data_IF_445037980775
#
_entry.id   IF_445037980775
#
_cell.length_a   1.000
_cell.length_b   1.000
_cell.length_c   1.000
_cell.angle_alpha   90.00
_cell.angle_beta   90.00
_cell.angle_gamma   90.00
#
_symmetry.space_group_name_H-M   'P 1'
#
loop_
_entity.id
_entity.type
_entity.pdbx_description
1 polymer ?
#
# COMPACT_ATOMS: atom_id res chain seq x y z
N UNK A 1 -32.31 1.99 15.94
CA UNK A 1 -31.49 1.83 14.53
C UNK A 1 -31.87 0.30 13.66
N UNK A 2 -32.91 0.17 13.14
CA UNK A 2 -33.17 -0.91 12.69
C UNK A 2 -32.04 -1.92 11.87
N UNK A 3 -31.47 -3.26 12.24
CA UNK A 3 -30.20 -3.42 12.61
C UNK A 3 -29.16 -3.72 10.99
N UNK A 4 -28.64 -3.02 10.62
CA UNK A 4 -27.68 -3.13 10.06
C UNK A 4 -27.16 -4.00 9.90
N UNK A 5 -26.68 -4.76 10.60
CA UNK A 5 -26.29 -6.08 11.52
C UNK A 5 -26.48 -7.29 10.59
N UNK A 6 -27.68 -7.14 9.88
CA UNK A 6 -27.76 -8.52 8.97
C UNK A 6 -26.87 -8.65 7.62
N UNK A 7 -26.93 -7.04 7.28
CA UNK A 7 -25.97 -7.19 5.70
C UNK A 7 -24.26 -6.76 6.24
N UNK A 8 -24.04 -6.86 7.55
CA UNK A 8 -22.84 -6.97 7.95
C UNK A 8 -22.71 -8.35 8.09
N UNK A 9 -23.23 -8.90 8.03
CA UNK A 9 -22.79 -10.49 7.74
C UNK A 9 -21.70 -10.98 6.46
N UNK A 10 -21.18 -12.03 6.44
CA UNK A 10 -19.79 -12.07 5.71
C UNK A 10 -20.56 -12.22 4.25
N UNK A 11 -22.06 -13.17 3.78
CA UNK A 11 -22.64 -13.15 2.76
C UNK A 11 -23.16 -11.98 2.03
N UNK A 12 -23.91 -11.14 2.98
CA UNK A 12 -24.21 -9.86 2.30
C UNK A 12 -23.36 -8.88 1.97
N UNK A 13 -22.39 -8.71 3.04
CA UNK A 13 -21.13 -7.63 2.85
C UNK A 13 -20.51 -7.92 1.61
N UNK A 14 -20.10 -9.19 1.49
CA UNK A 14 -19.58 -9.34 0.05
C UNK A 14 -20.52 -8.92 -1.26
N UNK A 15 -21.60 -9.51 -1.18
CA UNK A 15 -22.54 -8.94 -2.55
C UNK A 15 -22.73 -7.87 -2.25
N UNK A 16 -23.04 -7.16 -1.61
CA UNK A 16 -22.94 -6.02 -1.96
C UNK A 16 -21.42 -5.23 -2.52
N UNK A 17 -20.61 -5.45 -1.85
CA UNK A 17 -19.36 -5.22 -1.78
C UNK A 17 -19.11 -5.33 -3.69
N UNK A 18 -19.22 -6.62 -4.40
CA UNK A 18 -19.64 -7.40 -5.74
C UNK A 18 -20.77 -6.20 -6.82
N UNK A 19 -21.82 -6.11 -6.22
CA UNK A 19 -22.63 -5.41 -6.86
C UNK A 19 -22.48 -3.56 -7.00
N UNK A 20 -21.26 -2.90 -5.91
CA UNK A 20 -21.00 -1.78 -6.18
C UNK A 20 -19.81 -1.73 -7.29
N UNK A 21 -18.90 -2.55 -7.33
CA UNK A 21 -17.83 -2.63 -8.42
C UNK A 21 -18.34 -3.15 -9.68
N UNK A 22 -19.43 -4.04 -9.64
CA UNK A 22 -19.98 -4.20 -11.28
C UNK A 22 -20.95 -2.79 -11.63
N UNK A 23 -21.63 -2.26 -10.60
CA UNK A 23 -22.26 -0.82 -11.10
C UNK A 23 -21.45 0.25 -11.42
N UNK A 24 -20.71 0.43 -10.70
CA UNK A 24 -19.27 0.98 -11.19
C UNK A 24 -18.92 0.51 -12.53
N UNK A 25 -18.14 -0.53 -12.83
CA UNK A 25 -17.71 -0.94 -13.93
C UNK A 25 -18.41 -0.58 -14.92
N UNK A 26 -19.95 -0.79 -15.12
CA UNK A 26 -21.11 -0.52 -15.92
C UNK A 26 -20.95 1.08 -16.41
N UNK A 27 -21.11 1.61 -15.07
CA UNK A 27 -21.27 3.25 -15.27
C UNK A 27 -19.71 3.52 -16.20
N UNK A 28 -18.81 2.65 -15.44
CA UNK A 28 -17.83 3.43 -16.33
C UNK A 28 -17.33 3.21 -17.91
N UNK A 29 -18.11 1.99 -18.36
CA UNK A 29 -18.31 2.11 -19.44
C UNK A 29 -19.46 3.05 -19.88
N UNK A 30 -20.59 3.12 -19.51
CA UNK A 30 -21.26 4.45 -19.93
C UNK A 30 -20.51 5.88 -20.01
N UNK A 31 -19.49 6.23 -19.17
CA UNK A 31 -18.99 7.71 -18.65
C UNK A 31 -17.86 7.28 -19.80
N UNK A 32 -16.77 6.57 -20.35
CA UNK A 32 -15.97 6.61 -21.03
C UNK A 32 -16.63 6.14 -22.66
N UNK A 33 -17.71 6.18 -22.63
CA UNK A 33 -18.45 6.38 -24.17
C UNK A 33 -19.00 7.96 -24.06
N UNK A 34 -19.58 8.97 -23.44
CA UNK A 34 -20.27 9.29 -23.33
C UNK A 34 -19.92 10.93 -22.78
N UNK A 35 -18.32 10.98 -21.84
CA UNK A 35 -17.93 11.92 -21.85
C UNK A 35 -15.85 12.17 -22.05
N UNK A 36 -15.97 13.51 -22.30
CA UNK A 36 -14.57 14.04 -22.83
C UNK A 36 -13.60 12.97 -21.74
N UNK A 37 -14.50 13.11 -20.20
CA UNK A 37 -13.58 12.98 -18.81
C UNK A 37 -13.86 11.89 -19.10
N UNK A 38 -12.34 11.06 -19.58
CA UNK A 38 -12.66 9.16 -18.97
C UNK A 38 -12.44 8.86 -17.34
N UNK A 39 -13.13 7.70 -17.38
CA UNK A 39 -13.49 6.77 -16.62
C UNK A 39 -12.37 6.02 -16.04
N UNK A 40 -11.71 5.30 -17.22
CA UNK A 40 -11.17 4.80 -17.35
C UNK A 40 -9.33 4.92 -16.77
N UNK A 41 -8.63 4.48 -16.18
CA UNK A 41 -7.65 5.20 -15.61
C UNK A 41 -6.22 4.87 -16.92
N UNK A 42 -5.56 5.71 -17.18
CA UNK A 42 -4.36 5.78 -18.14
C UNK A 42 -3.64 4.90 -17.93
N UNK A 43 -3.19 4.63 -16.62
CA UNK A 43 -2.64 3.29 -16.17
C UNK A 43 -2.75 1.82 -16.80
N UNK A 44 -4.29 1.80 -16.87
CA UNK A 44 -4.95 0.90 -17.38
C UNK A 44 -4.84 0.47 -19.11
N UNK A 45 -4.58 1.58 -19.75
CA UNK A 45 -4.63 1.73 -21.20
C UNK A 45 -3.19 1.16 -21.19
N UNK A 46 -2.10 1.63 -20.73
CA UNK A 46 -0.63 1.25 -20.50
C UNK A 46 -0.85 -0.23 -20.53
N UNK A 47 -0.88 -0.90 -19.24
CA UNK A 47 -1.39 -2.01 -18.76
C UNK A 47 -1.74 -3.25 -19.79
N UNK A 48 -2.68 -3.00 -20.65
CA UNK A 48 -3.36 -3.31 -22.16
C UNK A 48 -3.15 -3.42 -23.26
N UNK A 49 -1.96 -1.88 -23.13
CA UNK A 49 -1.19 -2.20 -24.81
C UNK A 49 -0.11 -2.97 -24.18
N UNK A 50 1.02 -3.45 -23.34
CA UNK A 50 1.89 -4.18 -22.74
C UNK A 50 1.21 -4.67 -23.05
N UNK A 51 0.29 -5.49 -22.62
CA UNK A 51 -0.11 -7.26 -22.65
C UNK A 51 -0.35 -7.48 -24.53
N UNK A 52 -0.80 -5.91 -24.88
CA UNK A 52 -1.04 -6.42 -26.64
C UNK A 52 0.61 -6.90 -27.04
N UNK A 53 1.39 -6.11 -26.90
CA UNK A 53 2.71 -6.25 -27.31
C UNK A 53 3.54 -7.95 -26.95
N UNK A 54 2.98 -8.21 -25.76
CA UNK A 54 2.91 -9.85 -24.81
C UNK A 54 2.41 -10.84 -26.33
N UNK A 55 1.22 -10.43 -26.32
CA UNK A 55 0.27 -11.47 -27.35
C UNK A 55 0.94 -10.98 -29.08
N UNK A 56 1.24 -10.21 -29.57
CA UNK A 56 2.31 -10.09 -31.06
C UNK A 56 3.47 -10.63 -30.51
N UNK A 57 4.35 -11.29 -29.90
CA UNK A 57 5.70 -11.97 -29.37
C UNK A 57 6.65 -10.44 -29.01
N UNK A 58 6.20 -9.48 -28.99
CA UNK A 58 6.83 -8.45 -28.37
C UNK A 58 7.47 -7.87 -27.13
N UNK A 59 8.03 -7.77 -26.26
CA UNK A 59 8.23 -6.72 -24.89
C UNK A 59 6.87 -6.20 -24.94
N UNK A 60 6.95 -6.22 -23.55
CA UNK A 60 5.96 -5.18 -22.77
C UNK A 60 6.47 -3.53 -22.87
N UNK A 61 7.92 -3.95 -22.52
CA UNK A 61 8.54 -2.39 -22.58
C UNK A 61 8.32 -1.96 -23.69
N UNK A 62 8.04 -1.81 -25.21
CA UNK A 62 7.95 -1.88 -26.54
C UNK A 62 6.66 -0.64 -26.34
N UNK A 63 5.73 -0.61 -25.48
CA UNK A 63 5.07 0.23 -25.21
C UNK A 63 5.96 0.93 -24.06
N UNK A 64 5.73 2.70 -24.87
CA UNK A 64 6.27 4.23 -24.40
C UNK A 64 5.40 4.14 -22.69
N UNK A 65 6.42 4.71 -21.64
CA UNK A 65 5.71 5.02 -20.00
C UNK A 65 5.13 3.31 -19.55
N UNK A 66 5.51 2.40 -19.87
CA UNK A 66 5.36 1.37 -19.30
C UNK A 66 6.52 0.82 -18.22
N UNK A 67 6.00 1.42 -16.72
CA UNK A 67 7.00 1.19 -15.51
C UNK A 67 6.88 0.26 -14.88
N UNK A 68 6.21 -0.53 -15.14
CA UNK A 68 5.63 -1.77 -13.87
C UNK A 68 6.47 -3.21 -14.36
N UNK A 69 5.99 -4.20 -13.07
CA UNK A 69 7.00 -5.82 -14.00
C UNK A 69 6.39 -5.85 -14.98
N UNK A 70 7.14 -7.14 -15.94
CA UNK A 70 6.20 -7.93 -16.96
C UNK A 70 4.76 -8.89 -16.46
N UNK A 71 5.27 -9.58 -14.93
CA UNK A 71 4.11 -10.20 -14.83
C UNK A 71 2.82 -9.58 -14.40
N UNK A 72 2.52 -8.21 -14.31
CA UNK A 72 1.48 -7.51 -14.63
C UNK A 72 0.57 -7.70 -15.84
N UNK A 73 1.50 -7.46 -16.68
CA UNK A 73 0.91 -7.84 -17.94
C UNK A 73 0.45 -8.66 -18.52
N UNK A 74 1.80 -9.85 -18.49
CA UNK A 74 1.10 -11.48 -18.51
C UNK A 74 0.00 -11.99 -17.71
N UNK A 75 0.04 -11.30 -16.30
CA UNK A 75 -1.16 -11.43 -15.70
C UNK A 75 -2.34 -11.05 -16.39
N UNK A 76 -2.49 -10.24 -17.06
CA UNK A 76 -3.37 -9.33 -18.00
C UNK A 76 -3.18 -9.97 -19.26
N UNK A 77 -2.84 -10.65 -20.08
CA UNK A 77 -3.00 -11.30 -21.41
C UNK A 77 -4.09 -11.30 -21.79
N UNK A 78 -5.04 -12.05 -21.09
CA UNK A 78 -6.74 -12.01 -21.61
C UNK A 78 -7.22 -10.67 -21.88
N UNK A 79 -6.93 -9.56 -21.46
CA UNK A 79 -7.48 -8.08 -21.77
C UNK A 79 -7.08 -7.98 -22.98
N UNK A 80 -6.30 -8.34 -23.76
CA UNK A 80 -6.37 -8.28 -25.29
C UNK A 80 -7.81 -8.47 -26.14
N UNK A 81 -8.39 -9.66 -25.83
CA UNK A 81 -9.61 -10.14 -26.17
C UNK A 81 -10.68 -9.62 -25.43
N UNK A 82 -10.72 -9.30 -24.01
CA UNK A 82 -11.27 -8.69 -23.39
C UNK A 82 -11.31 -8.01 -22.48
N UNK A 83 -11.27 -6.58 -23.05
CA UNK A 83 -10.91 -5.49 -22.36
C UNK A 83 -11.02 -4.80 -20.65
N UNK A 84 -12.63 -5.61 -20.76
CA UNK A 84 -12.54 -5.52 -18.77
C UNK A 84 -11.82 -6.94 -18.11
N UNK A 85 -11.37 -7.58 -18.90
CA UNK A 85 -10.69 -8.42 -17.76
C UNK A 85 -9.92 -7.63 -16.53
N UNK A 86 -9.13 -7.66 -16.83
CA UNK A 86 -8.22 -6.53 -16.05
C UNK A 86 -8.66 -5.92 -15.18
N UNK A 87 -9.67 -4.85 -15.63
CA UNK A 87 -10.56 -4.06 -14.17
C UNK A 87 -10.89 -5.33 -13.31
N UNK A 88 -11.80 -6.46 -13.32
CA UNK A 88 -12.52 -7.39 -12.99
C UNK A 88 -11.32 -8.62 -12.13
N UNK A 89 -9.56 -8.77 -12.66
CA UNK A 89 -8.83 -9.07 -11.72
C UNK A 89 -8.92 -7.98 -10.42
N UNK A 90 -8.55 -6.92 -10.71
CA UNK A 90 -8.29 -5.90 -9.82
C UNK A 90 -9.42 -5.50 -9.07
N UNK A 91 -10.75 -5.93 -9.70
CA UNK A 91 -12.01 -5.82 -8.35
C UNK A 91 -11.62 -7.16 -7.61
N UNK A 92 -11.51 -8.11 -7.97
CA UNK A 92 -11.92 -9.46 -7.73
C UNK A 92 -10.57 -9.43 -6.29
N UNK A 93 -9.57 -8.45 -6.56
CA UNK A 93 -8.52 -8.69 -5.73
C UNK A 93 -9.11 -8.04 -4.01
N UNK A 94 -9.60 -6.85 -4.67
CA UNK A 94 -10.25 -5.90 -3.64
C UNK A 94 -10.78 -6.87 -2.54
N UNK A 95 -12.05 -7.51 -2.85
CA UNK A 95 -12.58 -8.43 -2.30
C UNK A 95 -12.00 -9.61 -1.23
N UNK A 96 -10.68 -10.14 -2.38
CA UNK A 96 -9.96 -11.13 -1.82
C UNK A 96 -9.31 -10.39 -0.75
N UNK A 97 -8.76 -9.31 -0.95
CA UNK A 97 -8.05 -8.58 0.40
C UNK A 97 -9.34 -8.10 1.72
N UNK A 98 -10.14 -7.77 1.20
CA UNK A 98 -11.10 -7.99 2.47
C UNK A 98 -11.58 -9.16 3.04
N UNK A 99 -11.52 -10.38 2.15
CA UNK A 99 -11.78 -11.68 3.06
C UNK A 99 -10.44 -11.95 3.82
N UNK A 100 -8.98 -11.67 3.27
CA UNK A 100 -8.46 -12.05 4.04
C UNK A 100 -7.89 -10.97 5.47
N UNK A 101 -8.69 -9.90 5.70
CA UNK A 101 -9.02 -8.69 6.97
C UNK A 101 -10.15 -9.30 7.66
N UNK A 102 -11.47 -10.13 6.74
CA UNK A 102 -12.23 -10.45 8.09
C UNK A 102 -11.64 -11.68 8.68
N UNK A 103 -10.69 -12.81 7.99
CA UNK A 103 -10.28 -13.55 8.79
C UNK A 103 -8.96 -13.30 9.67
N UNK A 104 -7.84 -12.17 9.58
CA UNK A 104 -7.46 -11.40 10.37
C UNK A 104 -8.24 -10.76 12.04
N UNK A 105 -9.34 -9.98 11.56
CA UNK A 105 -10.85 -9.53 12.57
C UNK A 105 -10.80 -10.21 13.08
N UNK A 106 -11.17 -11.77 12.75
CA UNK A 106 -12.39 -12.91 13.55
C UNK A 106 -11.25 -13.44 14.23
N UNK A 107 -10.11 -13.79 13.83
CA UNK A 107 -8.81 -14.36 14.47
C UNK A 107 -8.60 -13.34 15.58
N UNK A 108 -8.57 -12.39 15.93
CA UNK A 108 -8.23 -10.95 17.01
C UNK A 108 -9.55 -10.96 17.93
N UNK A 109 -10.51 -12.25 17.85
CA UNK A 109 -11.56 -12.67 18.62
C UNK A 109 -12.83 -11.24 18.52
N UNK A 110 -12.37 -10.74 17.50
CA UNK A 110 -14.15 -10.34 17.14
C UNK A 110 -14.85 -11.06 16.52
N UNK A 111 -16.19 -10.77 16.99
CA UNK A 111 -17.61 -11.72 16.20
C UNK A 111 -17.78 -11.13 14.99
N UNK A 112 -18.26 -11.98 14.15
CA UNK A 112 -18.68 -11.47 12.41
C UNK A 112 -19.33 -10.22 12.26
N UNK A 113 -20.41 -9.78 12.83
CA UNK A 113 -21.07 -8.76 12.88
C UNK A 113 -20.13 -7.54 12.67
N UNK A 114 -19.54 -7.56 13.89
CA UNK A 114 -18.44 -7.04 14.31
C UNK A 114 -16.98 -6.86 13.02
N UNK A 115 -16.62 -7.88 12.76
CA UNK A 115 -15.20 -7.70 12.21
C UNK A 115 -16.10 -7.18 10.74
N UNK A 116 -17.37 -8.00 10.47
CA UNK A 116 -18.32 -7.56 8.90
C UNK A 116 -18.17 -5.60 8.58
N UNK A 117 -18.38 -5.20 10.07
CA UNK A 117 -18.78 -3.41 10.21
C UNK A 117 -17.51 -3.13 9.73
N UNK A 118 -16.30 -3.38 10.14
CA UNK A 118 -14.70 -3.00 10.02
C UNK A 118 -14.84 -2.74 8.67
N UNK A 119 -14.41 -4.29 8.06
CA UNK A 119 -14.22 -5.11 6.90
C UNK A 119 -15.06 -3.81 5.58
N UNK A 120 -16.10 -3.51 6.15
CA UNK A 120 -16.93 -2.74 5.30
C UNK A 120 -16.52 -1.33 4.89
N UNK A 121 -15.24 -0.29 5.84
CA UNK A 121 -14.69 0.06 5.23
C UNK A 121 -13.49 0.13 4.34
N UNK A 122 -13.21 -1.04 3.48
CA UNK A 122 -12.47 -1.51 2.85
C UNK A 122 -13.20 -1.90 1.45
N UNK A 123 -14.40 -2.80 1.95
CA UNK A 123 -15.32 -3.49 1.11
C UNK A 123 -16.17 -2.42 0.48
N UNK A 124 -16.83 -1.70 1.09
CA UNK A 124 -18.04 -0.77 0.93
C UNK A 124 -17.31 0.49 0.47
N UNK A 125 -16.17 0.61 0.67
CA UNK A 125 -15.52 2.45 0.31
C UNK A 125 -15.85 2.72 -1.34
N UNK A 126 -16.11 3.92 -1.20
CA UNK A 126 -16.45 4.34 -2.88
C UNK A 126 -15.21 4.25 -3.44
N UNK A 127 -14.36 5.09 -2.72
CA UNK A 127 -12.81 5.23 -3.54
C UNK A 127 -12.31 3.75 -3.76
N UNK A 128 -11.98 2.89 -3.12
CA UNK A 128 -11.56 1.53 -3.06
C UNK A 128 -11.80 1.42 -4.46
N UNK A 129 -13.64 1.27 -4.49
CA UNK A 129 -13.90 0.42 -5.56
C UNK A 129 -14.13 1.37 -6.94
N UNK A 130 -13.52 2.05 -6.79
CA UNK A 130 -13.70 3.44 -8.26
C UNK A 130 -12.38 2.93 -8.84
N UNK A 131 -11.36 2.87 -7.56
CA UNK A 131 -9.65 3.16 -8.16
C UNK A 131 -9.80 1.46 -9.08
N UNK A 132 -10.20 0.52 -8.06
CA UNK A 132 -10.16 -0.78 -9.11
C UNK A 132 -10.65 -0.87 -10.41
N UNK A 133 -11.80 -0.43 -9.75
CA UNK A 133 -12.88 -0.47 -11.52
C UNK A 133 -12.63 0.42 -12.78
N UNK A 134 -11.80 1.66 -11.88
CA UNK A 134 -10.96 2.36 -13.11
C UNK A 134 -9.94 1.76 -14.00
N UNK A 135 -8.93 0.65 -13.37
CA UNK A 135 -8.58 -0.19 -13.77
C UNK A 135 -7.11 0.02 -13.25
N UNK A 136 -6.77 0.41 -11.88
CA UNK A 136 -6.13 0.35 -11.10
C UNK A 136 -5.50 -0.78 -10.24
N UNK A 137 -3.68 -1.35 -10.63
CA UNK A 137 -3.59 -2.58 -10.32
C UNK A 137 -3.85 -2.45 -8.14
N UNK A 138 -3.37 -1.33 -8.13
CA UNK A 138 -3.53 -1.37 -6.25
C UNK A 138 -4.00 -2.64 -5.61
N UNK A 139 -5.41 -2.93 -6.09
CA UNK A 139 -6.25 -3.42 -5.21
C UNK A 139 -5.37 -5.27 -5.21
N UNK A 140 -4.09 -5.65 -6.35
CA UNK A 140 -3.34 -6.58 -6.22
C UNK A 140 -2.71 -6.41 -4.90
N UNK A 141 -1.77 -5.61 -5.10
CA UNK A 141 -0.91 -5.23 -4.11
C UNK A 141 -2.04 -5.47 -2.18
N UNK A 142 -2.90 -4.80 -2.31
CA UNK A 142 -4.16 -4.85 -1.42
C UNK A 142 -4.04 -6.45 -0.61
N UNK A 143 -4.01 -7.37 -1.58
CA UNK A 143 -4.41 -9.02 -1.49
C UNK A 143 -3.08 -9.40 -1.10
N UNK A 144 -2.11 -9.11 -1.57
CA UNK A 144 -0.07 -9.17 -1.07
C UNK A 144 -0.04 -8.92 0.17
N UNK A 145 -0.79 -7.83 0.48
CA UNK A 145 -0.21 -6.90 1.94
C UNK A 145 -1.40 -7.87 3.33
N UNK A 146 -2.29 -7.75 2.78
CA UNK A 146 -3.08 -8.46 3.66
C UNK A 146 -3.21 -10.12 3.89
N UNK A 147 -2.52 -10.65 2.47
CA UNK A 147 -1.83 -12.09 2.76
C UNK A 147 -0.65 -12.36 3.53
N UNK A 148 0.25 -11.09 3.31
CA UNK A 148 1.89 -11.09 3.99
C UNK A 148 1.03 -10.93 5.62
N UNK A 149 0.28 -10.33 6.37
CA UNK A 149 0.29 -9.88 7.62
C UNK A 149 -0.54 -11.72 7.82
N UNK A 150 -1.97 -11.70 7.31
CA UNK A 150 -2.60 -12.96 7.68
C UNK A 150 -1.10 -14.42 7.77
N UNK A 151 -0.59 -14.33 6.45
CA UNK A 151 0.46 -15.39 6.56
C UNK A 151 1.45 -15.63 7.76
N UNK A 152 1.60 -14.18 8.24
CA UNK A 152 2.58 -13.40 9.32
C UNK A 152 1.73 -14.51 11.19
N UNK A 153 0.83 -13.80 11.12
CA UNK A 153 0.03 -13.67 12.22
C UNK A 153 -0.65 -15.76 12.10
N UNK A 154 -0.54 -16.18 11.36
CA UNK A 154 -0.85 -17.45 11.28
C UNK A 154 0.01 -18.30 11.39
N UNK A 155 1.76 -17.52 11.77
CA UNK A 155 3.02 -18.14 11.82
C UNK A 155 3.19 -19.40 10.83
N UNK A 156 2.97 -18.85 9.44
CA UNK A 156 3.33 -19.84 8.36
C UNK A 156 4.57 -19.14 7.51
N UNK A 157 5.65 -19.19 8.24
CA UNK A 157 6.70 -18.47 7.70
C UNK A 157 6.82 -18.24 6.42
N UNK A 158 7.18 -19.84 5.86
CA UNK A 158 7.76 -20.10 4.45
C UNK A 158 6.05 -19.53 3.13
N UNK A 159 5.55 -19.32 3.77
CA UNK A 159 4.12 -18.67 2.50
C UNK A 159 4.22 -17.03 3.03
N UNK A 160 4.80 -16.76 3.73
CA UNK A 160 4.97 -14.98 3.85
C UNK A 160 5.59 -14.76 3.55
N UNK A 161 7.28 -15.56 3.72
CA UNK A 161 8.07 -14.81 3.03
C UNK A 161 8.03 -15.03 1.36
N UNK A 162 7.18 -15.88 1.08
CA UNK A 162 7.55 -16.00 -0.65
C UNK A 162 6.36 -14.66 -1.18
N UNK A 163 5.37 -14.44 -0.17
CA UNK A 163 4.47 -13.37 -0.20
C UNK A 163 5.19 -11.83 -0.28
N UNK A 164 6.24 -11.91 0.20
CA UNK A 164 6.80 -10.30 1.00
C UNK A 164 7.98 -10.70 -0.68
N UNK A 165 8.57 -11.77 -0.37
CA UNK A 165 9.19 -11.47 -1.79
C UNK A 165 8.81 -11.79 -3.24
N UNK A 166 7.61 -11.70 -3.15
CA UNK A 166 6.53 -11.47 -4.59
C UNK A 166 6.13 -10.15 -4.79
N UNK A 167 5.85 -9.73 -3.60
CA UNK A 167 5.51 -8.28 -3.62
C UNK A 167 6.39 -7.37 -3.45
N UNK A 168 7.64 -7.37 -3.45
CA UNK A 168 8.65 -6.49 -2.93
C UNK A 168 8.75 -7.15 -5.01
N UNK A 169 8.89 -7.65 -5.33
CA UNK A 169 8.92 -7.90 -6.95
C UNK A 169 7.95 -7.20 -7.87
N UNK A 170 6.83 -7.07 -7.45
CA UNK A 170 5.61 -6.77 -8.13
C UNK A 170 5.35 -5.01 -8.08
N UNK A 171 6.10 -4.54 -6.59
CA UNK A 171 6.15 -3.53 -6.63
C UNK A 171 7.25 -3.35 -5.50
N UNK A 172 8.31 -1.78 -5.28
CA UNK A 172 9.61 -2.07 -4.26
C UNK A 172 8.58 -1.54 -3.60
N UNK A 173 7.97 -1.37 -3.01
CA UNK A 173 7.60 -0.76 -1.35
C UNK A 173 7.34 -1.44 -0.58
N UNK A 174 6.73 -2.36 -0.55
CA UNK A 174 6.30 -3.55 0.59
C UNK A 174 7.57 -4.25 1.14
N UNK A 175 8.64 -3.62 0.66
CA UNK A 175 10.26 -4.22 1.65
C UNK A 175 10.20 -3.48 2.80
N UNK A 176 9.56 -2.14 3.17
CA UNK A 176 9.45 -1.89 4.47
C UNK A 176 8.48 -2.55 5.54
N UNK A 177 8.28 -3.74 4.71
CA UNK A 177 7.34 -4.58 5.86
C UNK A 177 8.04 -5.41 6.65
N UNK A 178 9.55 -5.76 5.92
CA UNK A 178 10.83 -6.63 6.45
C UNK A 178 10.98 -6.16 7.86
N UNK A 179 11.82 -4.99 8.07
CA UNK A 179 11.93 -4.63 9.33
C UNK A 179 10.85 -5.14 10.29
N UNK A 180 10.04 -4.94 10.37
CA UNK A 180 8.32 -5.11 11.00
C UNK A 180 8.81 -6.40 11.31
N UNK A 181 8.02 -7.14 10.61
CA UNK A 181 7.92 -8.28 10.56
C UNK A 181 9.10 -9.26 11.57
N UNK A 182 10.70 -9.07 11.12
CA UNK A 182 11.62 -9.65 11.30
C UNK A 182 11.58 -9.46 12.96
N UNK A 183 11.43 -7.93 12.93
CA UNK A 183 11.85 -7.57 14.84
C UNK A 183 10.03 -7.95 15.47
N UNK A 184 8.94 -8.14 14.97
CA UNK A 184 8.05 -9.29 15.39
C UNK A 184 8.04 -10.52 15.45
N UNK A 185 8.79 -11.00 14.97
CA UNK A 185 9.29 -12.27 14.99
C UNK A 185 9.98 -12.78 16.32
N UNK A 186 9.29 -12.72 17.66
CA UNK A 186 10.83 -13.69 18.76
C UNK A 186 9.50 -14.87 19.41
N UNK A 187 10.50 -15.65 19.87
CA UNK A 187 10.16 -17.13 20.66
C UNK A 187 8.12 -16.99 21.10
N UNK A 188 7.79 -15.76 21.98
CA UNK A 188 6.92 -16.08 22.64
C UNK A 188 5.77 -15.79 21.30
N UNK A 189 5.99 -15.14 20.67
CA UNK A 189 4.80 -14.40 19.12
C UNK A 189 4.79 -15.79 18.13
N UNK A 190 6.32 -16.41 17.92
CA UNK A 190 5.89 -17.83 16.98
C UNK A 190 5.44 -18.95 17.95
N UNK A 191 5.25 -18.97 19.42
CA UNK A 191 4.81 -20.14 19.79
C UNK A 191 5.73 -20.84 20.79
N UNK A 192 6.91 -20.50 20.67
CA UNK A 192 8.14 -21.09 21.30
C UNK A 192 7.66 -21.08 23.07
N UNK A 193 8.39 -22.01 23.79
CA UNK A 193 8.66 -22.16 25.30
C UNK A 193 9.61 -20.83 24.98
N UNK A 194 9.48 -19.95 26.41
CA UNK A 194 9.99 -19.24 26.49
C UNK A 194 11.45 -19.74 27.43
N UNK A 195 12.73 -19.85 26.96
CA UNK A 195 13.97 -20.41 27.39
C UNK A 195 14.19 -19.32 28.69
N UNK A 196 14.51 -19.38 29.74
CA UNK A 196 14.72 -18.82 30.57
C UNK A 196 16.56 -18.67 30.23
N UNK A 197 17.10 -18.20 29.08
CA UNK A 197 18.49 -17.67 28.81
C UNK A 197 19.02 -16.86 29.70
N UNK A 198 20.13 -17.09 29.93
CA UNK A 198 20.97 -15.92 30.37
C UNK A 198 20.97 -14.36 29.64
N UNK A 199 20.75 -13.25 30.25
CA UNK A 199 21.60 -11.67 29.67
C UNK A 199 22.17 -12.57 28.77
N UNK A 200 22.42 -12.08 27.41
CA UNK A 200 23.58 -11.96 26.54
C UNK A 200 24.64 -11.16 27.07
N UNK A 201 26.15 -11.66 27.09
CA UNK A 201 27.00 -11.60 27.44
C UNK A 201 27.59 -10.61 26.74
N UNK A 202 27.63 -10.41 25.61
CA UNK A 202 28.17 -9.55 23.85
C UNK A 202 26.85 -9.05 23.31
N UNK A 203 27.52 -8.19 22.45
CA UNK A 203 26.82 -8.42 21.19
C UNK A 203 26.73 -9.26 20.48
N UNK A 204 27.71 -9.87 20.16
CA UNK A 204 27.11 -10.93 18.71
C UNK A 204 26.62 -12.00 19.89
N UNK A 205 26.46 -12.39 20.93
CA UNK A 205 25.37 -13.32 21.76
C UNK A 205 24.11 -12.62 21.62
N UNK A 206 23.50 -11.52 21.29
CA UNK A 206 22.67 -10.78 21.24
C UNK A 206 22.25 -10.58 19.69
N UNK A 207 23.19 -10.74 18.45
CA UNK A 207 22.83 -10.94 17.20
C UNK A 207 22.63 -12.19 16.65
N UNK A 208 23.36 -12.85 17.68
CA UNK A 208 23.18 -14.71 16.88
C UNK A 208 21.61 -15.22 17.81
N UNK A 209 21.66 -14.30 19.11
CA UNK A 209 20.05 -14.67 19.23
C UNK A 209 18.85 -14.16 18.60
N UNK A 210 19.23 -12.85 17.84
CA UNK A 210 18.68 -12.57 17.05
C UNK A 210 18.39 -12.75 15.92
N UNK A 211 19.40 -14.15 14.90
CA UNK A 211 19.22 -14.88 13.92
C UNK A 211 18.53 -15.93 13.90
N UNK A 212 17.39 -15.85 14.58
CA UNK A 212 16.78 -17.42 14.90
C UNK A 212 16.65 -18.24 13.44
N UNK A 213 16.50 -18.99 13.35
CA UNK A 213 16.18 -19.88 12.17
C UNK A 213 14.92 -19.99 11.48
N UNK A 214 13.98 -19.03 11.88
CA UNK A 214 12.80 -18.65 11.55
C UNK A 214 13.05 -17.21 10.84
N UNK A 215 13.52 -16.32 11.46
CA UNK A 215 14.03 -15.21 10.97
C UNK A 215 14.86 -14.97 9.94
N UNK A 216 15.96 -16.04 9.81
CA UNK A 216 17.08 -16.54 8.58
C UNK A 216 15.59 -17.38 7.06
N UNK A 217 14.95 -18.29 7.74
CA UNK A 217 14.27 -18.79 7.02
C UNK A 217 13.55 -17.56 5.82
N UNK A 218 12.52 -17.21 6.79
CA UNK A 218 11.96 -15.94 6.27
C UNK A 218 13.09 -14.90 5.41
N UNK A 219 14.27 -14.87 5.47
CA UNK A 219 14.72 -13.57 4.67
C UNK A 219 15.42 -14.72 3.05
N UNK A 220 15.51 -15.83 3.74
CA UNK A 220 16.46 -16.53 2.39
C UNK A 220 15.05 -16.84 1.81
N UNK A 221 14.43 -17.54 2.11
CA UNK A 221 12.96 -17.65 1.20
C UNK A 221 12.25 -16.43 0.41
N UNK A 222 11.85 -15.54 1.14
CA UNK A 222 11.73 -13.91 1.05
C UNK A 222 12.99 -13.66 -0.71
N UNK A 223 14.43 -13.48 -0.26
CA UNK A 223 15.20 -13.10 -1.01
C UNK A 223 15.20 -13.99 -2.26
N UNK A 224 15.06 -15.24 -2.08
CA UNK A 224 14.86 -16.29 -3.15
C UNK A 224 13.88 -16.47 -4.03
N UNK A 225 12.58 -15.41 -3.47
CA UNK A 225 11.44 -15.86 -4.27
C UNK A 225 11.81 -14.19 -5.03
N UNK A 226 12.15 -13.08 -4.55
CA UNK A 226 12.41 -11.84 -5.42
C UNK A 226 13.46 -12.11 -6.45
N UNK A 227 14.49 -12.70 -6.11
CA UNK A 227 15.56 -13.30 -6.77
C UNK A 227 14.70 -13.62 -8.49
N UNK A 228 14.43 -14.42 -7.44
CA UNK A 228 13.89 -15.70 -8.35
C UNK A 228 13.17 -14.89 -9.83
N UNK A 229 12.14 -14.45 -9.51
CA UNK A 229 11.15 -13.62 -10.32
C UNK A 229 12.28 -12.39 -11.14
N UNK A 230 13.24 -11.86 -10.07
CA UNK A 230 13.60 -10.89 -10.96
C UNK A 230 14.98 -10.98 -12.10
N UNK A 231 15.55 -12.40 -12.08
CA UNK A 231 15.95 -13.15 -12.74
C UNK A 231 15.40 -13.75 -14.03
N UNK A 232 14.47 -14.22 -13.85
CA UNK A 232 13.40 -14.72 -14.61
C UNK A 232 12.68 -13.26 -15.52
N UNK A 233 12.26 -12.22 -15.38
CA UNK A 233 12.31 -11.11 -15.72
C UNK A 233 13.48 -10.63 -16.75
N UNK A 234 14.68 -10.42 -16.46
CA UNK A 234 15.88 -9.81 -16.59
C UNK A 234 16.42 -10.95 -17.80
N UNK A 235 16.38 -11.98 -17.38
CA UNK A 235 16.54 -13.08 -18.47
C UNK A 235 15.67 -13.21 -19.69
N UNK A 236 14.33 -12.75 -19.52
CA UNK A 236 13.53 -12.81 -21.18
C UNK A 236 13.84 -11.08 -21.49
N UNK A 237 13.60 -10.17 -20.66
CA UNK A 237 13.62 -8.69 -21.15
C UNK A 237 15.07 -7.83 -20.92
N UNK A 238 15.75 -8.52 -20.18
CA UNK A 238 17.44 -7.98 -20.21
C UNK A 238 17.34 -6.19 -19.40
N UNK A 239 18.41 -5.48 -19.99
CA UNK A 239 18.21 -4.45 -19.35
C UNK A 239 17.23 -3.20 -19.19
N UNK A 240 16.22 -2.95 -20.24
CA UNK A 240 14.91 -2.60 -19.70
C UNK A 240 14.14 -2.84 -19.10
N UNK A 241 14.09 -3.81 -18.84
CA UNK A 241 13.38 -4.53 -16.80
C UNK A 241 13.85 -3.76 -16.11
N UNK A 242 15.19 -3.87 -15.99
CA UNK A 242 16.02 -2.75 -14.86
C UNK A 242 15.43 -1.54 -14.90
N UNK A 243 15.79 -0.87 -16.12
CA UNK A 243 15.52 0.63 -16.11
C UNK A 243 14.00 1.15 -15.72
N UNK A 244 13.31 -0.15 -16.40
CA UNK A 244 11.66 0.53 -16.39
C UNK A 244 11.16 0.18 -14.99
N UNK A 245 11.27 -1.18 -14.37
CA UNK A 245 10.19 -1.25 -13.57
C UNK A 245 11.28 -0.72 -11.85
N UNK A 246 12.19 -0.26 -12.25
CA UNK A 246 13.20 -0.13 -10.68
C UNK A 246 13.90 0.80 -10.95
N UNK A 247 14.76 1.65 -11.96
CA UNK A 247 16.02 2.75 -12.00
C UNK A 247 15.12 4.04 -12.58
N UNK A 248 14.48 3.59 -13.28
CA UNK A 248 13.27 5.02 -13.28
C UNK A 248 12.42 5.43 -12.04
N UNK A 249 12.47 4.41 -10.46
CA UNK A 249 11.73 5.48 -9.39
C UNK A 249 12.84 6.23 -8.94
N UNK A 250 14.27 5.86 -9.10
CA UNK A 250 14.92 6.82 -8.03
C UNK A 250 14.77 8.09 -9.25
N UNK A 251 15.18 7.94 -10.58
CA UNK A 251 15.08 9.26 -11.17
C UNK A 251 14.00 9.75 -11.06
N UNK A 252 12.64 9.59 -11.12
CA UNK A 252 11.35 10.24 -11.31
C UNK A 252 11.50 11.36 -11.15
N UNK A 253 11.12 12.32 -11.58
CA UNK A 253 10.21 13.19 -11.20
C UNK A 253 9.12 13.82 -11.92
N UNK A 254 8.16 13.30 -10.73
CA UNK A 254 6.53 13.85 -10.94
C UNK A 254 6.08 15.31 -10.89
N UNK A 255 5.92 16.02 -11.48
CA UNK A 255 5.72 17.67 -11.15
C UNK A 255 4.16 17.36 -11.74
N UNK A 256 3.53 16.74 -12.23
CA UNK A 256 2.03 16.64 -12.42
C UNK A 256 1.70 15.58 -10.80
N UNK A 257 -0.25 16.12 -10.67
CA UNK A 257 -0.66 15.32 -9.69
C UNK A 257 -0.41 15.19 -8.47
N UNK A 258 0.45 15.74 -7.88
CA UNK A 258 1.85 15.24 -6.94
C UNK A 258 1.41 15.81 -5.51
N UNK A 259 0.48 15.41 -4.59
CA UNK A 259 0.64 15.99 -3.48
C UNK A 259 1.48 16.38 -2.79
N UNK A 260 3.36 16.16 -2.86
CA UNK A 260 4.25 16.08 -1.63
C UNK A 260 4.16 17.76 -1.79
N UNK A 261 5.29 17.77 -0.65
CA UNK A 261 5.86 19.49 -0.61
C UNK A 261 7.10 19.45 -1.52
N UNK A 262 7.34 18.06 -2.06
CA UNK A 262 8.18 18.50 -3.14
C UNK A 262 8.13 18.78 -4.68
N UNK A 263 6.89 18.78 -4.80
CA UNK A 263 6.00 19.11 -6.53
C UNK A 263 6.17 20.79 -7.05
N UNK A 264 6.24 21.16 -6.37
CA UNK A 264 6.81 22.71 -7.26
C UNK A 264 8.17 22.97 -7.20
N UNK A 265 9.22 22.29 -6.40
CA UNK A 265 10.24 21.99 -6.62
C UNK A 265 10.75 20.84 -7.69
N UNK A 266 10.13 20.01 -7.70
CA UNK A 266 10.19 19.04 -8.93
C UNK A 266 10.03 19.58 -10.12
N UNK A 267 8.86 20.17 -10.00
CA UNK A 267 8.30 21.27 -11.58
C UNK A 267 9.41 22.28 -12.15
N UNK A 268 10.45 23.24 -11.13
CA UNK A 268 11.08 23.97 -11.59
C UNK A 268 12.42 23.40 -11.85
N UNK A 269 12.83 22.00 -10.98
CA UNK A 269 13.52 21.30 -11.45
C UNK A 269 13.78 20.31 -12.95
N UNK A 270 12.47 20.30 -13.27
CA UNK A 270 11.89 19.83 -14.84
C UNK A 270 12.39 21.00 -15.71
N UNK A 271 12.35 22.00 -15.16
CA UNK A 271 12.50 23.36 -16.43
C UNK A 271 14.40 23.82 -16.74
N UNK A 272 15.00 23.34 -15.07
CA UNK A 272 16.61 23.62 -15.40
C UNK A 272 16.78 22.89 -16.56
N UNK A 273 18.02 22.78 -16.84
CA UNK A 273 18.90 22.44 -18.07
C UNK A 273 19.94 21.59 -16.88
N UNK A 274 20.26 20.42 -17.40
CA UNK A 274 20.72 19.46 -17.29
C UNK A 274 22.25 19.84 -16.67
N UNK A 275 23.40 20.84 -17.33
CA UNK A 275 24.15 21.08 -16.97
C UNK A 275 24.29 22.32 -15.55
N UNK A 276 23.30 23.03 -15.13
CA UNK A 276 23.06 23.97 -14.28
C UNK A 276 22.56 22.94 -12.62
N UNK A 277 22.15 21.46 -13.36
CA UNK A 277 22.25 21.16 -11.73
C UNK A 277 23.43 20.71 -10.41
N UNK A 278 22.76 21.33 -9.47
CA UNK A 278 23.91 20.73 -8.22
C UNK A 278 24.62 19.44 -8.24
N UNK A 279 25.42 18.48 -8.05
CA UNK A 279 25.55 17.56 -7.93
C UNK A 279 24.82 16.48 -6.75
N UNK A 280 24.24 17.81 -5.68
CA UNK A 280 23.58 16.74 -4.78
C UNK A 280 22.01 17.40 -4.97
N UNK A 281 21.59 16.35 -5.41
CA UNK A 281 19.77 16.20 -5.66
C UNK A 281 19.28 16.27 -4.91
N UNK A 282 18.62 17.35 -4.11
CA UNK A 282 17.87 17.95 -2.74
C UNK A 282 16.57 16.52 -3.26
N UNK A 283 16.34 16.57 -4.05
CA UNK A 283 14.81 15.58 -3.74
C UNK A 283 15.42 13.96 -3.42
N UNK A 284 16.38 13.45 -3.27
CA UNK A 284 17.46 12.51 -2.74
C UNK A 284 17.30 12.37 -1.21
N UNK A 285 17.21 13.94 -0.89
CA UNK A 285 17.03 13.88 0.44
C UNK A 285 15.65 13.55 1.30
N UNK A 286 14.27 13.28 0.54
CA UNK A 286 13.00 13.01 0.71
C UNK A 286 13.21 11.79 1.32
N UNK A 287 14.13 10.63 0.43
CA UNK A 287 14.68 9.21 1.47
C UNK A 287 14.79 9.22 2.40
N UNK A 288 15.50 9.85 3.10
CA UNK A 288 16.55 9.92 4.74
C UNK A 288 14.76 10.16 5.47
N UNK A 289 14.42 10.63 5.81
CA UNK A 289 13.08 10.50 6.54
C UNK A 289 12.16 9.14 6.54
N UNK A 290 11.41 9.39 5.45
CA UNK A 290 11.21 8.31 4.48
C UNK A 290 11.47 6.90 5.27
N UNK A 291 12.36 6.31 4.64
CA UNK A 291 12.81 5.19 5.43
C UNK A 291 13.83 5.21 6.58
N UNK A 292 14.19 6.66 7.23
CA UNK A 292 14.14 6.18 8.63
C UNK A 292 13.07 5.84 9.51
N UNK A 293 11.98 6.80 9.33
CA UNK A 293 10.67 6.53 9.95
C UNK A 293 9.67 4.92 9.46
N UNK A 294 10.18 4.82 8.64
CA UNK A 294 9.28 3.48 7.76
C UNK A 294 10.06 2.18 7.84
N UNK A 295 11.42 2.13 7.71
CA UNK A 295 12.07 0.84 7.86
C UNK A 295 12.83 0.93 9.72
N UNK A 296 13.19 1.78 10.68
CA UNK A 296 13.64 1.92 11.58
C UNK A 296 13.01 2.59 12.71
N UNK A 297 12.74 3.03 12.96
CA UNK A 297 11.98 4.35 13.78
C UNK A 297 10.28 3.08 14.21
N UNK A 298 9.29 3.01 13.54
CA UNK A 298 8.31 3.07 13.33
C UNK A 298 8.31 1.26 13.94
N UNK A 299 9.20 0.89 13.19
CA UNK A 299 9.37 -0.94 13.38
C UNK A 299 9.81 -1.18 14.99
N UNK A 300 10.89 -0.07 15.47
CA UNK A 300 11.25 -0.24 16.62
C UNK A 300 10.07 -0.46 18.19
N UNK A 301 9.53 0.76 17.71
CA UNK A 301 8.48 1.36 18.18
C UNK A 301 7.19 0.15 18.26
N UNK A 302 6.78 -0.37 17.55
CA UNK A 302 5.47 -0.42 17.41
C UNK A 302 5.27 -2.03 17.14
N UNK A 303 5.83 -2.75 16.09
CA UNK A 303 5.82 -3.97 15.30
C UNK A 303 5.98 -4.91 16.51
N UNK A 304 6.01 -4.58 17.71
CA UNK A 304 6.45 -5.50 19.23
C UNK A 304 4.69 -5.47 19.60
N UNK A 305 4.34 -4.33 19.52
CA UNK A 305 2.95 -4.14 19.88
C UNK A 305 1.90 -4.61 19.39
N UNK A 306 1.74 -4.26 18.05
CA UNK A 306 0.91 -4.68 16.89
C UNK A 306 1.28 -4.35 15.97
N UNK A 307 1.44 -5.77 15.12
CA UNK A 307 2.01 -5.95 13.61
C UNK A 307 1.46 -5.07 12.20
N UNK A 308 0.15 -5.00 12.95
CA UNK A 308 -0.70 -4.73 11.73
C UNK A 308 -0.92 -3.00 11.91
N UNK A 309 -0.84 -2.50 13.16
CA UNK A 309 -0.42 -1.06 13.35
C UNK A 309 0.73 -0.37 12.85
N UNK A 310 1.66 -0.96 13.18
CA UNK A 310 2.90 -1.11 12.39
C UNK A 310 3.41 -0.74 11.07
N UNK A 311 2.76 -1.86 10.28
CA UNK A 311 2.94 -1.79 9.04
C UNK A 311 2.36 -0.58 8.35
N UNK A 312 0.96 -0.64 9.39
CA UNK A 312 -0.20 1.22 8.57
C UNK A 312 0.87 2.21 9.01
N UNK A 313 1.30 2.27 9.98
CA UNK A 313 2.07 3.14 10.27
C UNK A 313 3.40 3.75 9.45
N UNK A 314 4.18 2.67 9.21
CA UNK A 314 5.15 2.45 7.88
C UNK A 314 4.63 3.11 7.02
N UNK A 315 3.45 2.12 6.52
CA UNK A 315 2.71 2.38 5.19
C UNK A 315 2.44 4.08 5.14
N UNK A 316 1.75 4.49 6.22
CA UNK A 316 1.71 5.71 6.01
C UNK A 316 2.37 7.19 6.00
N UNK A 317 3.77 6.73 7.01
CA UNK A 317 4.92 7.77 7.04
C UNK A 317 5.87 7.22 5.26
N UNK A 318 5.38 6.42 5.23
CA UNK A 318 6.43 6.04 3.46
C UNK A 318 5.43 6.77 2.66
N UNK A 319 4.15 7.05 2.51
CA UNK A 319 3.59 7.75 1.56
C UNK A 319 3.42 9.07 1.78
N UNK A 320 3.48 9.43 2.94
CA UNK A 320 3.61 11.02 3.70
C UNK A 320 4.73 11.68 3.25
N UNK A 321 5.96 11.19 3.31
CA UNK A 321 7.35 11.40 3.03
C UNK A 321 7.67 10.91 1.92
N UNK A 322 7.08 10.71 0.80
CA UNK A 322 7.58 10.71 -0.60
C UNK A 322 7.84 11.44 -1.37
N UNK A 323 8.80 11.81 -1.98
CA UNK A 323 8.76 12.77 -3.24
C UNK A 323 7.34 12.72 -4.11
N UNK A 324 6.87 11.90 -4.45
CA UNK A 324 6.04 11.84 -5.36
C UNK A 324 4.80 11.09 -4.62
N UNK A 325 3.65 11.51 -4.22
CA UNK A 325 2.22 11.74 -3.81
C UNK A 325 1.02 11.38 -4.68
N UNK A 326 0.56 10.50 -4.94
CA UNK A 326 -0.71 10.42 -5.68
C UNK A 326 -2.10 9.49 -5.04
N UNK A 327 -2.78 9.84 -5.76
CA UNK A 327 -4.41 9.40 -4.94
C UNK A 327 -4.14 7.96 -4.63
N UNK A 328 -3.96 6.86 -5.94
CA UNK A 328 -3.76 5.42 -5.48
C UNK A 328 -2.87 5.04 -4.34
N UNK A 329 -1.81 5.89 -3.94
CA UNK A 329 -1.16 5.30 -2.50
C UNK A 329 -1.70 5.37 -1.63
N UNK A 330 -2.88 5.89 -1.58
CA UNK A 330 -3.93 6.71 -0.56
C UNK A 330 -4.25 4.71 0.11
N UNK A 331 -4.78 3.46 -1.02
CA UNK A 331 -4.76 2.36 -0.54
C UNK A 331 -4.20 1.57 0.04
N UNK A 332 -2.81 1.89 -0.01
CA UNK A 332 -2.02 1.79 0.56
C UNK A 332 -1.76 1.31 1.90
N UNK A 333 -2.25 2.30 2.96
CA UNK A 333 -2.55 2.47 4.51
C UNK A 333 -4.34 2.83 4.66
N UNK A 334 -5.17 2.80 3.83
CA UNK A 334 -6.28 1.88 4.01
C UNK A 334 -6.64 1.25 4.05
N UNK A 335 -6.01 0.17 3.53
CA UNK A 335 -5.90 -1.70 3.72
C UNK A 335 -5.92 -1.70 4.99
N UNK A 336 -5.01 -1.36 5.87
CA UNK A 336 -5.22 -1.32 7.08
C UNK A 336 -5.74 -0.82 8.08
N UNK A 337 -6.76 0.42 7.76
CA UNK A 337 -8.25 0.95 8.55
C UNK A 337 -8.77 0.04 9.22
N UNK A 338 -9.10 -0.82 8.79
CA UNK A 338 -10.00 -2.16 9.69
C UNK A 338 -9.57 -3.01 10.84
N UNK A 339 -8.33 -2.60 10.76
CA UNK A 339 -7.57 -3.50 11.85
C UNK A 339 -7.14 -3.06 12.78
N UNK A 340 -7.11 -1.48 12.18
CA UNK A 340 -6.15 -0.07 13.45
C UNK A 340 -7.49 0.50 14.05
N UNK A 341 -8.40 1.54 13.52
CA UNK A 341 -9.55 1.88 14.11
C UNK A 341 -10.28 0.90 15.31
N UNK A 342 -10.39 -0.03 15.27
CA UNK A 342 -11.25 -0.71 16.52
C UNK A 342 -10.75 -0.04 17.56
N UNK A 343 -9.28 -0.07 17.92
CA UNK A 343 -8.98 0.39 19.19
C UNK A 343 -7.95 2.06 19.17
N UNK A 344 -8.36 2.53 18.23
CA UNK A 344 -7.50 3.77 17.78
C UNK A 344 -8.36 5.20 18.54
N UNK A 345 -7.44 6.22 18.99
CA UNK A 345 -8.45 7.43 19.14
C UNK A 345 -9.22 7.44 18.70
N UNK A 346 -9.55 7.12 17.45
CA UNK A 346 -10.33 8.04 16.27
C UNK A 346 -11.62 7.27 16.90
N UNK A 347 -11.85 6.54 16.99
CA UNK A 347 -13.10 5.86 17.36
C UNK A 347 -13.32 6.18 18.93
N UNK A 348 -12.73 5.85 19.79
CA UNK A 348 -12.45 6.99 21.44
C UNK A 348 -12.92 8.02 21.51
N UNK A 349 -12.43 8.68 20.52
CA UNK A 349 -12.75 10.24 20.08
C UNK A 349 -13.18 10.58 18.90
N UNK A 350 -14.53 10.83 18.94
CA UNK A 350 -15.11 11.19 17.96
C UNK A 350 -15.07 12.30 16.82
N UNK A 351 -14.57 13.29 17.94
CA UNK A 351 -14.54 14.46 17.57
C UNK A 351 -12.93 14.84 16.92
N UNK A 352 -12.20 13.99 17.17
CA UNK A 352 -10.57 13.42 16.48
C UNK A 352 -10.86 13.07 15.29
N UNK A 353 -11.74 11.47 15.41
CA UNK A 353 -11.52 11.47 14.14
C UNK A 353 -12.51 12.04 13.01
N UNK A 354 -13.61 12.49 13.13
CA UNK A 354 -14.37 13.11 12.82
C UNK A 354 -13.00 14.62 12.16
N UNK A 355 -12.62 15.49 12.98
CA UNK A 355 -11.37 16.17 12.49
C UNK A 355 -10.08 15.72 11.72
N UNK A 356 -9.68 14.94 11.82
CA UNK A 356 -8.90 14.07 11.26
C UNK A 356 -9.00 13.47 9.81
N UNK A 357 -10.78 12.49 9.51
CA UNK A 357 -11.05 12.61 8.45
C UNK A 357 -11.26 13.77 7.91
N UNK A 358 -12.09 14.82 8.57
CA UNK A 358 -12.67 16.43 7.66
C UNK A 358 -11.00 17.01 6.95
N UNK A 359 -9.99 17.25 7.96
CA UNK A 359 -8.82 17.85 7.52
C UNK A 359 -8.70 16.87 6.21
N UNK A 360 -8.29 15.55 6.62
CA UNK A 360 -7.62 14.61 5.22
C UNK A 360 -8.38 15.06 4.02
N UNK A 361 -9.20 15.19 3.92
CA UNK A 361 -10.63 15.22 2.70
C UNK A 361 -10.08 16.84 1.81
N UNK A 362 -10.21 17.88 3.05
CA UNK A 362 -10.61 19.22 2.75
C UNK A 362 -9.02 19.42 2.38
N UNK A 363 -7.88 18.80 2.63
CA UNK A 363 -6.46 19.33 2.40
C UNK A 363 -6.07 19.00 0.94
N UNK A 364 -6.92 17.50 0.70
CA UNK A 364 -6.88 16.55 -0.82
C UNK A 364 -7.72 17.65 -1.62
N UNK A 365 -8.61 18.20 -1.18
CA UNK A 365 -9.83 18.94 -2.05
C UNK A 365 -9.04 20.17 -2.63
N UNK A 366 -8.68 20.85 -1.72
CA UNK A 366 -7.70 22.20 -1.96
C UNK A 366 -6.86 22.00 -2.99
N UNK A 367 -6.25 20.94 -2.98
CA UNK A 367 -4.72 20.55 -3.62
C UNK A 367 -5.54 20.23 -4.99
N UNK A 368 -6.59 19.34 -5.08
CA UNK A 368 -6.91 19.24 -6.65
C UNK A 368 -7.89 20.33 -7.13
N UNK A 369 -8.70 21.80 -6.61
CA UNK A 369 -8.87 22.72 -6.88
C UNK A 369 -7.74 23.25 -7.36
N UNK A 370 -6.32 23.58 -6.80
CA UNK A 370 -5.44 24.14 -7.46
C UNK A 370 -4.87 23.70 -8.64
N UNK A 371 -4.76 22.42 -8.73
CA UNK A 371 -4.48 21.22 -9.77
C UNK A 371 -5.76 21.49 -11.29
N UNK A 372 -6.61 21.26 -10.37
CA UNK A 372 -8.06 21.64 -11.75
C UNK A 372 -7.72 22.84 -12.74
N UNK A 373 -7.13 23.96 -11.50
CA UNK A 373 -6.97 25.61 -12.23
C UNK A 373 -6.10 25.53 -13.17
N UNK A 374 -4.94 24.15 -12.63
CA UNK A 374 -3.63 24.68 -13.25
C UNK A 374 -3.47 23.75 -14.67
N UNK A 375 -4.34 22.68 -14.30
CA UNK A 375 -4.22 21.87 -15.62
C UNK A 375 -5.06 21.44 -16.54
N UNK A 376 -6.56 22.00 -16.42
CA UNK A 376 -7.62 22.28 -16.93
C UNK A 376 -7.74 23.58 -17.14
N UNK A 377 -7.56 24.79 -16.68
CA UNK A 377 -8.23 25.89 -16.92
C UNK A 377 -6.77 26.90 -17.26
N UNK A 378 -5.54 26.46 -17.36
CA UNK A 378 -4.51 26.96 -17.70
C UNK A 378 -4.69 28.22 -16.46
N UNK A 379 -4.83 28.21 -15.44
CA UNK A 379 -4.41 29.38 -14.35
C UNK A 379 -3.23 29.20 -13.43
N UNK A 380 -2.07 29.67 -13.15
CA UNK A 380 -0.71 29.33 -13.05
C UNK A 380 -1.08 29.46 -11.43
N UNK A 381 -1.66 28.41 -10.71
CA UNK A 381 -1.82 28.26 -9.10
C UNK A 381 -0.35 27.98 -8.52
N UNK A 382 0.60 27.47 -9.68
CA UNK A 382 2.09 26.71 -8.56
C UNK A 382 2.37 27.71 -7.13
N UNK A 383 2.35 29.25 -7.28
CA UNK A 383 2.53 29.60 -5.64
C UNK A 383 1.36 30.72 -5.68
N UNK A 384 1.11 30.87 -4.46
CA UNK A 384 1.15 29.72 -3.33
C UNK A 384 -0.21 28.84 -3.06
N UNK A 385 -0.67 28.90 -4.13
CA UNK A 385 -1.76 27.31 -4.04
C UNK A 385 -1.20 25.99 -4.35
N UNK A 386 -0.60 25.64 -4.77
CA UNK A 386 -0.18 24.29 -4.90
C UNK A 386 0.68 23.97 -3.73
N UNK A 387 1.61 25.44 -3.52
CA UNK A 387 2.75 25.07 -3.12
C UNK A 387 1.85 25.15 -1.22
N UNK A 388 1.08 26.18 -0.92
CA UNK A 388 0.42 25.88 0.47
C UNK A 388 -0.40 24.43 0.74
N UNK A 389 -1.25 24.06 -0.22
CA UNK A 389 -1.83 23.22 -0.36
C UNK A 389 -1.15 21.70 -0.20
N UNK A 390 -0.20 21.50 -0.96
CA UNK A 390 0.75 20.44 -0.84
C UNK A 390 1.53 20.67 1.11
N UNK A 391 2.00 21.73 0.91
CA UNK A 391 2.36 21.76 2.64
C UNK A 391 1.06 21.34 3.71
N UNK A 392 -0.04 22.19 3.29
CA UNK A 392 -1.18 21.71 4.03
C UNK A 392 -1.51 20.21 4.21
N UNK A 393 -1.56 19.33 3.45
CA UNK A 393 -2.04 18.27 3.23
C UNK A 393 -0.40 17.14 4.18
N UNK A 394 0.36 17.74 3.74
CA UNK A 394 1.54 16.97 4.34
C UNK A 394 1.64 16.78 5.95
N UNK A 395 1.10 18.73 6.42
CA UNK A 395 1.12 18.49 7.99
C UNK A 395 0.17 17.61 8.50
N UNK A 396 -1.39 17.65 7.77
CA UNK A 396 -2.48 16.88 8.51
C UNK A 396 -1.67 15.78 8.42
N UNK A 397 -1.30 15.24 7.59
CA UNK A 397 -0.94 13.88 7.29
C UNK A 397 0.48 13.58 8.61
N UNK A 398 1.19 14.63 8.74
CA UNK A 398 1.75 14.42 10.30
C UNK A 398 1.14 14.18 11.32
N UNK A 399 0.41 14.69 11.39
CA UNK A 399 -0.55 15.26 12.75
C UNK A 399 -1.27 13.59 13.04
N UNK A 400 -1.87 13.31 11.77
CA UNK A 400 -2.65 11.95 11.53
C UNK A 400 -1.57 10.92 12.08
N UNK A 401 -0.41 10.55 11.49
CA UNK A 401 0.27 10.08 12.09
C UNK A 401 1.33 9.60 13.27
N UNK A 402 1.03 10.77 13.82
CA UNK A 402 1.85 10.63 15.09
C UNK A 402 0.21 10.10 15.84
N UNK A 403 -0.79 10.76 16.00
CA UNK A 403 -1.92 9.94 16.38
C UNK A 403 -1.87 8.09 16.47
N UNK A 404 -1.51 7.61 15.11
CA UNK A 404 -1.05 6.37 14.97
C UNK A 404 -0.19 5.80 16.04
N UNK A 405 0.89 6.50 15.68
CA UNK A 405 1.98 6.32 16.35
C UNK A 405 1.77 5.67 18.07
N UNK A 406 1.69 7.15 18.60
CA UNK A 406 0.62 7.38 20.02
C UNK A 406 0.11 5.93 20.44
N UNK A 407 -1.24 5.79 19.75
CA UNK A 407 -2.34 4.56 19.76
C UNK A 407 -1.69 3.05 19.78
N UNK A 408 -0.73 2.95 18.78
CA UNK A 408 0.58 1.90 18.87
C UNK A 408 1.22 1.59 20.14
N UNK A 409 1.80 2.73 20.45
CA UNK A 409 2.61 3.10 21.55
C UNK A 409 1.98 2.71 23.21
N UNK A 410 0.67 2.87 23.19
CA UNK A 410 0.02 2.89 24.18
C UNK A 410 -0.37 1.52 24.27
N UNK A 411 -0.32 0.16 23.42
CA UNK A 411 -0.96 -0.85 23.48
C UNK A 411 0.10 -1.91 24.30
N UNK A 412 0.02 -2.55 25.56
CA UNK A 412 0.70 -3.02 26.12
C UNK A 412 0.90 -4.65 25.29
N UNK A 413 2.51 -4.67 25.63
CA UNK A 413 3.18 -5.55 24.84
C UNK A 413 2.45 -7.24 25.26
N UNK A 414 2.16 -7.23 26.26
CA UNK A 414 1.70 -8.44 26.80
C UNK A 414 0.17 -8.67 25.87
N UNK A 415 -0.64 -7.98 25.70
CA UNK A 415 -2.01 -8.05 25.23
C UNK A 415 -2.20 -8.96 24.06
N UNK A 416 -1.21 -8.69 23.18
CA UNK A 416 -1.22 -9.46 21.44
C UNK A 416 -0.30 -11.11 21.83
N UNK A 417 0.34 -10.95 22.78
CA UNK A 417 0.80 -12.44 23.03
C UNK A 417 0.03 -13.77 23.35
N UNK A 418 -1.79 -13.15 23.51
CA UNK A 418 -2.34 -14.57 23.98
C UNK A 418 -3.36 -14.96 22.70
N UNK A 419 -3.61 -14.39 21.52
CA UNK A 419 -4.63 -14.32 20.51
C UNK A 419 -4.42 -16.07 20.72
N UNK A 420 -4.98 -16.89 21.41
CA UNK A 420 -5.32 -18.38 21.47
C UNK A 420 -5.24 -19.33 19.72
N UNK A 421 -4.37 -19.94 19.25
CA UNK A 421 -4.60 -20.67 18.54
C UNK A 421 -5.36 -21.65 18.17
N UNK A 422 -6.14 -21.88 19.06
CA UNK A 422 -7.21 -22.65 18.91
C UNK A 422 -8.57 -22.02 18.24
N UNK A 423 -8.68 -22.10 16.65
CA UNK A 423 -9.77 -21.90 15.89
C UNK A 423 -9.02 -21.55 14.31
N UNK A 424 -9.73 -22.54 13.55
CA UNK A 424 -9.47 -22.55 12.18
C UNK A 424 -8.48 -23.69 12.07
#
# INVERSE_FOLDING_TARGET
>A
MASITPLLRTTPLFFIALLLRLVLLFYGLYQDAHSALKYTDIDYLVFTDASRFLASGSSPYDRDTYRYTPLLAWLLLPTVRFSAFGKLVFAAADLLAGWLMLRVLRRRGMDEATAGGFAALWLWNPMVATISTRGSSEGLLGVLTMGLLWAVERRRISLAAVILGLAVHFKIYPFIYAPAIIWWMDDERLGKPIKTTSQPSSLIDTLTKFCSPERVKLALISLATFMGFNLLMYSIYGTPFLVHTYFHHVSRIDHRHNFSPYNVLLYLTSATPADATSSIRIESLAFLPQLLLSCVLIPLALAKRDLATSMMAQTFAFVTFNKVCTSQYFLWYMVFLPLYLPNSSFLRNPKLGISALLLWVVSQAAWLQNGYQLEFLGVSTFFPGLWLSSLGFFLVNCWILGIIISDGADVPQSATASVKAHLE
#
